data_IF_579271364190
#
_entry.id   IF_579271364190
#
_cell.length_a   1.000
_cell.length_b   1.000
_cell.length_c   1.000
_cell.angle_alpha   90.00
_cell.angle_beta   90.00
_cell.angle_gamma   90.00
#
_symmetry.space_group_name_H-M   'P 1'
#
loop_
_entity.id
_entity.type
_entity.pdbx_description
1 polymer ?
#
# COMPACT_ATOMS: atom_id res chain seq x y z
N UNK A 1 -85.97 -14.91 12.24
CA UNK A 1 -84.07 -14.07 12.10
C UNK A 1 -82.75 -14.40 11.47
N UNK A 2 -82.67 -14.79 10.64
CA UNK A 2 -81.59 -14.84 9.95
C UNK A 2 -80.20 -13.93 10.48
N UNK A 3 -79.18 -14.52 10.95
CA UNK A 3 -77.86 -13.50 10.76
C UNK A 3 -76.71 -14.06 9.89
N UNK A 4 -76.57 -12.97 8.82
CA UNK A 4 -75.66 -13.07 7.96
C UNK A 4 -74.25 -12.72 8.71
N UNK A 5 -73.16 -13.72 8.45
CA UNK A 5 -71.83 -13.13 8.72
C UNK A 5 -71.01 -12.96 7.57
N UNK A 6 -70.46 -11.83 7.54
CA UNK A 6 -69.54 -11.33 6.30
C UNK A 6 -68.50 -12.14 5.75
N UNK A 7 -67.81 -13.14 5.21
CA UNK A 7 -66.80 -13.73 4.85
C UNK A 7 -65.65 -12.26 4.48
N UNK A 8 -64.95 -12.20 5.40
CA UNK A 8 -63.30 -11.08 4.54
C UNK A 8 -62.32 -12.09 4.12
N UNK A 9 -61.90 -12.02 2.91
CA UNK A 9 -61.23 -12.58 2.54
C UNK A 9 -59.71 -12.13 2.23
N UNK A 10 -58.82 -11.80 2.69
CA UNK A 10 -57.56 -11.95 2.99
C UNK A 10 -56.61 -12.14 2.27
N UNK A 11 -56.55 -10.90 0.84
CA UNK A 11 -55.72 -11.24 -0.16
C UNK A 11 -54.37 -11.20 0.48
N UNK A 12 -53.52 -12.25 0.15
CA UNK A 12 -51.96 -12.19 0.86
C UNK A 12 -51.18 -11.60 -0.81
N UNK A 13 -50.43 -10.31 -0.50
CA UNK A 13 -49.67 -10.22 -1.48
C UNK A 13 -48.48 -10.47 -0.83
N UNK A 14 -48.08 -11.05 -1.77
CA UNK A 14 -46.51 -11.86 -1.97
C UNK A 14 -45.69 -10.88 -2.87
N UNK A 15 -45.05 -10.25 -1.90
CA UNK A 15 -43.57 -9.23 -2.62
C UNK A 15 -42.89 -10.12 -3.13
N UNK A 16 -42.64 -10.85 -4.53
CA UNK A 16 -41.35 -11.15 -5.10
C UNK A 16 -40.02 -10.10 -5.13
N UNK A 17 -38.88 -10.04 -3.40
CA UNK A 17 -37.74 -9.73 -3.65
C UNK A 17 -37.17 -10.44 -4.71
N UNK A 18 -36.46 -9.94 -5.49
CA UNK A 18 -35.70 -10.26 -6.84
C UNK A 18 -34.74 -9.98 -6.12
N UNK A 19 -33.64 -11.05 -6.24
CA UNK A 19 -32.10 -11.28 -5.69
C UNK A 19 -31.44 -9.94 -6.57
N UNK A 20 -31.11 -9.03 -6.08
CA UNK A 20 -30.34 -7.97 -6.16
C UNK A 20 -28.79 -8.57 -7.12
N UNK A 21 -28.62 -8.67 -8.03
CA UNK A 21 -27.34 -9.03 -8.69
C UNK A 21 -26.37 -7.98 -8.65
N UNK A 22 -25.64 -8.02 -7.70
CA UNK A 22 -24.34 -7.04 -7.38
C UNK A 22 -23.57 -6.86 -8.74
N UNK A 23 -23.64 -5.88 -9.31
CA UNK A 23 -22.79 -5.70 -10.22
C UNK A 23 -21.09 -6.14 -10.12
N UNK A 24 -20.37 -6.44 -11.15
CA UNK A 24 -18.94 -7.11 -10.86
C UNK A 24 -18.44 -6.15 -10.79
N UNK A 25 -17.32 -6.22 -9.73
CA UNK A 25 -15.91 -5.28 -9.23
C UNK A 25 -15.41 -4.67 -10.64
N UNK A 26 -15.14 -3.35 -10.76
CA UNK A 26 -14.59 -3.02 -11.75
C UNK A 26 -13.30 -3.55 -12.07
N UNK A 27 -12.67 -4.02 -12.99
CA UNK A 27 -11.22 -4.42 -13.35
C UNK A 27 -10.45 -3.47 -13.04
N UNK A 28 -10.21 -1.96 -13.67
CA UNK A 28 -9.69 -0.38 -13.49
C UNK A 28 -10.36 0.49 -12.97
N UNK A 29 -10.27 1.15 -12.09
CA UNK A 29 -10.93 2.29 -11.50
C UNK A 29 -10.25 3.60 -11.60
N UNK A 30 -10.56 4.15 -12.75
CA UNK A 30 -9.84 5.60 -12.58
C UNK A 30 -9.24 6.60 -11.59
N UNK A 31 -8.62 6.93 -11.45
CA UNK A 31 -8.34 8.57 -10.67
C UNK A 31 -7.68 9.37 -11.49
N UNK A 32 -7.69 10.49 -10.92
CA UNK A 32 -7.58 11.77 -11.43
C UNK A 32 -6.47 11.79 -12.68
N UNK A 33 -6.54 12.62 -13.51
CA UNK A 33 -5.74 12.49 -14.62
C UNK A 33 -4.70 13.45 -13.96
N UNK A 34 -3.30 13.61 -14.46
CA UNK A 34 -2.15 13.87 -13.79
C UNK A 34 -2.16 13.35 -12.49
N UNK A 35 -2.00 12.73 -11.61
CA UNK A 35 -2.06 12.34 -10.12
C UNK A 35 -0.70 12.33 -9.48
N UNK A 36 -0.33 11.75 -10.46
CA UNK A 36 0.89 10.80 -10.49
C UNK A 36 1.35 9.74 -9.18
N UNK A 37 0.65 8.91 -9.23
CA UNK A 37 0.60 7.96 -7.85
C UNK A 37 1.51 7.05 -7.99
N UNK A 38 1.65 6.85 -6.72
CA UNK A 38 2.25 5.27 -6.31
C UNK A 38 1.95 4.76 -5.22
N UNK A 39 1.83 5.09 -4.16
CA UNK A 39 0.99 4.05 -2.53
C UNK A 39 -0.26 3.88 -3.00
N UNK A 40 -0.84 2.56 -2.50
CA UNK A 40 -1.91 1.95 -2.25
C UNK A 40 -2.00 1.45 -1.07
N UNK A 41 -3.24 2.01 -0.41
CA UNK A 41 -3.52 1.55 0.96
C UNK A 41 -5.40 0.87 0.87
N UNK A 42 -5.40 -0.55 1.30
CA UNK A 42 -6.98 -0.45 1.62
C UNK A 42 -7.46 -0.45 3.04
N UNK A 43 -8.54 0.58 3.49
CA UNK A 43 -8.94 0.68 4.64
C UNK A 43 -10.13 -0.41 5.00
N UNK A 44 -11.55 0.24 5.32
CA UNK A 44 -12.29 -0.45 5.97
C UNK A 44 -13.28 -0.95 5.11
N UNK A 45 -13.91 -2.16 5.14
CA UNK A 45 -15.36 -2.16 3.69
C UNK A 45 -14.41 -2.59 2.59
N UNK A 46 -14.31 -2.43 1.76
CA UNK A 46 -14.15 -1.51 0.19
C UNK A 46 -13.20 -0.12 0.09
N UNK A 47 -13.37 0.20 1.04
CA UNK A 47 -12.29 1.93 1.16
C UNK A 47 -10.98 1.46 0.33
N UNK A 48 -10.21 2.21 -0.34
CA UNK A 48 -9.06 2.29 -0.83
C UNK A 48 -8.27 3.69 -0.69
N UNK A 49 -7.00 4.24 -0.32
CA UNK A 49 -6.93 5.46 -0.50
C UNK A 49 -5.41 5.19 -1.47
N UNK A 50 -5.24 6.45 -2.23
CA UNK A 50 -3.98 6.16 -3.48
C UNK A 50 -3.50 8.08 -3.20
N UNK A 51 -2.09 7.69 -2.75
CA UNK A 51 -1.69 8.87 -2.37
C UNK A 51 -0.34 9.88 -3.82
N UNK A 52 -0.76 10.76 -4.00
CA UNK A 52 0.46 11.44 -5.15
C UNK A 52 1.70 12.03 -4.87
N UNK A 53 2.44 11.72 -5.91
CA UNK A 53 3.52 11.72 -5.90
C UNK A 53 3.91 13.16 -6.00
N UNK A 54 3.09 13.83 -6.49
CA UNK A 54 3.53 14.97 -7.39
C UNK A 54 3.14 16.20 -5.91
N UNK A 55 2.26 16.29 -5.33
CA UNK A 55 1.53 17.10 -4.57
C UNK A 55 0.77 16.69 -2.70
N UNK A 56 1.15 15.56 -2.68
CA UNK A 56 0.63 15.02 -1.41
C UNK A 56 -0.57 14.59 -1.30
N UNK A 57 -1.49 14.82 -2.30
CA UNK A 57 -2.84 14.87 -2.49
C UNK A 57 -2.99 13.05 -2.17
N UNK A 58 -4.55 12.79 -1.32
CA UNK A 58 -4.82 11.38 -1.44
C UNK A 58 -6.47 11.41 -2.03
N UNK A 59 -6.30 10.35 -3.29
CA UNK A 59 -7.75 9.94 -3.47
C UNK A 59 -8.41 9.23 -2.48
N UNK A 60 -9.41 9.08 -1.81
CA UNK A 60 -10.38 8.03 -1.61
C UNK A 60 -11.61 7.29 -2.57
N UNK A 61 -11.48 5.94 -2.70
CA UNK A 61 -12.30 5.61 -3.65
C UNK A 61 -12.85 4.18 -2.96
N UNK A 62 -13.83 3.50 -3.96
CA UNK A 62 -14.52 2.86 -3.30
C UNK A 62 -14.07 1.47 -4.64
N UNK A 63 -13.15 -0.22 -3.91
CA UNK A 63 -12.97 -1.07 -5.01
C UNK A 63 -14.16 -1.66 -5.39
N UNK A 64 -15.32 -1.34 -4.83
CA UNK A 64 -16.72 -2.54 -5.53
C UNK A 64 -17.21 -1.24 -6.52
N UNK A 65 -17.92 -0.11 -6.43
CA UNK A 65 -18.67 0.57 -6.78
C UNK A 65 -17.26 1.53 -8.15
N UNK A 66 -16.25 1.69 -7.74
CA UNK A 66 -15.03 2.01 -8.55
C UNK A 66 -15.50 4.02 -8.12
N UNK A 67 -16.24 4.15 -7.37
CA UNK A 67 -16.32 5.50 -7.66
C UNK A 67 -15.23 5.89 -6.60
N UNK A 68 -15.33 7.39 -6.21
CA UNK A 68 -14.25 8.07 -5.67
C UNK A 68 -14.28 9.34 -5.68
N UNK A 69 -13.25 10.34 -4.84
CA UNK A 69 -12.71 11.76 -5.02
C UNK A 69 -11.35 12.04 -4.53
N UNK A 70 -11.03 13.37 -4.26
CA UNK A 70 -10.13 13.55 -3.79
C UNK A 70 -10.48 13.85 -2.27
N UNK A 71 -9.83 13.58 -1.26
CA UNK A 71 -9.70 13.33 0.37
C UNK A 71 -8.99 14.10 0.95
N UNK A 72 -8.12 14.30 0.76
CA UNK A 72 -7.02 14.97 1.15
C UNK A 72 -6.45 16.14 -0.19
N UNK A 73 -6.78 17.00 0.07
CA UNK A 73 -6.81 18.04 -1.43
C UNK A 73 -5.57 19.06 -0.06
N UNK A 74 -4.26 19.36 -0.89
CA UNK A 74 -3.42 20.43 0.02
C UNK A 74 -2.98 21.20 -1.17
N UNK A 75 -3.64 21.61 -1.84
CA UNK A 75 -2.86 22.33 -3.35
C UNK A 75 -1.86 22.59 -3.65
N UNK A 76 -1.22 21.09 -2.92
CA UNK A 76 0.58 21.36 -3.51
C UNK A 76 0.76 22.28 -2.77
N UNK A 77 1.01 23.01 -2.09
CA UNK A 77 1.10 24.46 -1.15
C UNK A 77 2.15 24.30 -0.03
N UNK A 78 1.89 22.95 0.39
CA UNK A 78 2.43 22.54 1.64
C UNK A 78 3.93 21.65 1.68
N UNK A 79 4.67 20.91 0.29
CA UNK A 79 5.19 20.60 -0.31
C UNK A 79 5.50 19.13 -0.10
N UNK A 80 4.33 18.60 0.74
CA UNK A 80 4.10 17.54 1.32
C UNK A 80 4.23 16.20 -0.62
N UNK A 81 4.32 15.15 -0.38
CA UNK A 81 4.56 13.95 -1.23
C UNK A 81 3.45 12.78 -0.84
N UNK A 82 3.33 12.32 -1.79
CA UNK A 82 2.20 10.45 -1.03
C UNK A 82 3.12 9.34 -1.35
N UNK A 83 3.86 8.73 -0.81
CA UNK A 83 5.15 7.63 -1.72
C UNK A 83 3.95 6.32 -1.06
N UNK A 84 4.59 5.29 -0.55
CA UNK A 84 4.08 4.10 0.11
C UNK A 84 2.80 4.42 1.55
N UNK A 85 1.89 3.98 1.84
CA UNK A 85 1.28 4.09 2.85
C UNK A 85 0.31 2.67 3.23
N UNK A 86 0.10 3.14 4.50
CA UNK A 86 -0.80 1.48 4.81
C UNK A 86 -1.73 1.87 5.93
N UNK A 87 -3.57 1.64 5.89
CA UNK A 87 -4.55 1.80 7.24
C UNK A 87 -3.94 0.99 8.47
N UNK A 88 -3.95 1.33 9.54
CA UNK A 88 -3.83 0.90 10.81
C UNK A 88 -5.57 1.52 11.33
N UNK A 89 -5.97 -0.17 10.83
CA UNK A 89 -7.63 0.04 11.53
C UNK A 89 -8.37 -0.12 12.56
N UNK A 90 -6.99 -0.25 13.75
CA UNK A 90 -7.25 -0.53 15.08
C UNK A 90 -7.21 1.72 16.01
N UNK A 91 -6.51 2.09 15.06
CA UNK A 91 -6.59 3.63 15.31
C UNK A 91 -7.44 4.17 14.66
N UNK A 92 -7.53 3.78 13.29
CA UNK A 92 -8.18 5.08 12.55
C UNK A 92 -7.20 5.78 11.90
N UNK A 93 -6.15 5.22 11.48
CA UNK A 93 -5.26 5.79 11.09
C UNK A 93 -5.13 5.57 9.62
N UNK A 94 -4.34 6.26 8.51
CA UNK A 94 -3.68 6.41 7.64
C UNK A 94 -2.15 6.94 7.32
N UNK A 95 -1.23 5.99 7.18
CA UNK A 95 -0.17 6.27 7.86
C UNK A 95 0.92 6.51 6.46
N UNK A 96 1.55 7.36 6.00
CA UNK A 96 2.08 7.95 4.38
C UNK A 96 3.34 8.21 4.82
N UNK A 97 4.06 7.15 3.96
CA UNK A 97 5.33 8.39 3.68
C UNK A 97 5.87 9.59 3.03
N UNK A 98 6.74 10.04 3.17
CA UNK A 98 6.58 11.44 2.86
C UNK A 98 7.78 11.94 1.53
N UNK A 99 8.70 10.43 1.15
CA UNK A 99 9.65 10.20 0.28
C UNK A 99 10.53 11.60 0.81
N UNK A 100 11.16 12.45 -0.24
CA UNK A 100 12.34 13.18 -0.15
C UNK A 100 11.93 14.10 0.72
N UNK A 101 11.09 14.50 1.48
CA UNK A 101 10.53 15.25 2.10
C UNK A 101 11.05 15.11 3.49
N UNK A 102 11.58 13.84 4.19
CA UNK A 102 11.93 13.71 5.13
C UNK A 102 11.10 13.54 6.37
N UNK A 103 9.66 13.57 5.95
CA UNK A 103 8.67 13.16 7.16
C UNK A 103 8.05 11.79 6.28
N UNK A 104 6.98 11.71 7.63
CA UNK A 104 5.70 10.66 7.52
C UNK A 104 4.46 11.36 7.65
N UNK A 105 3.26 11.69 7.41
CA UNK A 105 2.04 12.12 7.86
C UNK A 105 1.25 10.80 8.35
N UNK A 106 0.33 11.50 9.14
CA UNK A 106 -0.42 10.13 9.55
C UNK A 106 -2.28 10.76 9.82
N UNK A 107 -2.47 10.62 8.67
CA UNK A 107 -4.07 10.95 8.78
C UNK A 107 -5.39 10.33 9.59
N UNK A 108 -6.35 10.94 10.11
CA UNK A 108 -7.62 10.10 10.50
C UNK A 108 -8.36 9.56 9.37
N UNK A 109 -8.90 8.41 9.71
CA UNK A 109 -9.48 7.91 8.34
C UNK A 109 -10.83 8.33 7.84
N UNK A 110 -11.35 8.86 9.01
CA UNK A 110 -12.68 9.58 8.99
C UNK A 110 -12.89 10.66 8.67
N UNK A 111 -11.61 11.60 8.66
CA UNK A 111 -12.37 12.82 8.33
C UNK A 111 -11.14 13.60 7.24
N UNK A 112 -10.37 13.02 7.38
CA UNK A 112 -8.88 13.25 6.27
C UNK A 112 -7.92 14.42 6.97
N UNK A 113 -8.08 14.86 8.40
CA UNK A 113 -7.22 15.85 8.93
C UNK A 113 -5.92 14.88 9.65
N UNK A 114 -4.89 15.54 9.36
CA UNK A 114 -3.66 15.37 9.80
C UNK A 114 -3.86 14.74 11.38
N UNK A 115 -3.47 13.97 11.92
CA UNK A 115 -3.51 13.68 12.97
C UNK A 115 -2.04 13.90 14.03
N UNK A 116 -1.05 13.47 12.51
CA UNK A 116 0.59 13.64 13.20
C UNK A 116 1.45 14.10 11.57
N UNK A 117 2.69 14.93 12.25
CA UNK A 117 3.33 14.79 11.33
C UNK A 117 4.97 14.79 11.83
N UNK A 118 5.46 13.61 11.41
CA UNK A 118 6.79 12.74 11.85
C UNK A 118 7.45 13.30 11.04
N UNK A 119 8.55 14.03 11.91
CA UNK A 119 9.94 13.69 11.35
C UNK A 119 10.57 12.70 11.62
N UNK A 120 11.30 12.15 9.97
CA UNK A 120 11.81 10.69 9.68
C UNK A 120 13.29 11.27 9.95
N UNK A 121 13.53 12.29 8.99
CA UNK A 121 15.53 12.25 8.88
C UNK A 121 15.19 13.76 7.40
N UNK A 122 16.55 14.10 7.73
CA UNK A 122 16.89 15.32 7.32
C UNK A 122 16.30 15.55 5.77
N UNK A 123 15.78 16.35 5.05
CA UNK A 123 15.48 16.44 3.92
C UNK A 123 16.20 16.33 2.81
N UNK A 124 15.56 15.67 1.20
CA UNK A 124 16.87 15.33 0.12
C UNK A 124 17.88 14.42 0.97
N UNK A 125 17.80 13.93 1.63
CA UNK A 125 18.51 13.02 2.40
C UNK A 125 18.18 12.00 2.97
N UNK A 126 16.88 11.54 3.07
CA UNK A 126 15.94 10.62 3.75
C UNK A 126 15.09 10.54 2.44
N UNK A 127 15.27 9.25 1.78
CA UNK A 127 13.58 8.82 0.90
C UNK A 127 12.75 7.92 1.55
N UNK A 128 11.66 8.22 2.35
CA UNK A 128 10.78 7.09 3.08
C UNK A 128 10.07 6.99 2.36
N UNK A 129 10.10 5.26 1.85
CA UNK A 129 9.06 4.93 0.63
C UNK A 129 7.91 4.32 1.20
N UNK A 130 7.85 3.10 2.13
CA UNK A 130 7.18 2.52 2.76
C UNK A 130 6.87 2.58 4.15
N UNK A 131 5.74 1.89 4.69
CA UNK A 131 5.80 1.69 6.10
C UNK A 131 5.17 0.11 6.28
N UNK A 132 5.54 0.13 7.26
CA UNK A 132 4.89 -1.60 8.00
C UNK A 132 4.40 -0.85 9.90
N UNK A 133 2.95 -1.21 9.57
CA UNK A 133 2.57 -1.03 11.53
C UNK A 133 2.76 -1.73 12.36
N UNK A 134 3.43 -1.69 14.01
CA UNK A 134 3.11 -2.64 14.37
C UNK A 134 1.97 -1.95 15.64
N UNK A 135 1.96 -3.30 16.75
CA UNK A 135 0.89 -2.44 18.06
C UNK A 135 1.62 -1.34 18.47
N UNK A 136 3.44 -1.12 18.53
CA UNK A 136 3.54 -0.36 19.35
C UNK A 136 5.13 0.71 18.44
N UNK A 137 4.75 0.41 17.06
CA UNK A 137 5.87 1.11 16.22
C UNK A 137 5.17 1.45 14.99
N UNK A 138 5.67 2.57 14.43
CA UNK A 138 5.72 2.98 12.59
C UNK A 138 6.88 2.59 12.18
N UNK A 139 7.36 1.62 11.01
CA UNK A 139 8.67 1.58 10.40
C UNK A 139 8.80 1.94 8.80
N UNK A 140 9.68 2.86 8.90
CA UNK A 140 9.61 3.22 6.88
C UNK A 140 11.04 3.01 6.64
N UNK A 141 11.06 2.38 6.10
CA UNK A 141 12.11 2.09 4.77
C UNK A 141 12.92 3.57 4.10
N UNK A 142 14.48 3.21 4.13
CA UNK A 142 14.89 4.52 3.34
C UNK A 142 15.31 3.95 2.07
N UNK A 143 15.06 4.42 0.96
CA UNK A 143 15.98 3.96 -0.34
C UNK A 143 16.67 4.11 -0.57
N UNK A 144 17.54 5.32 0.16
CA UNK A 144 18.34 5.66 -0.72
C UNK A 144 19.97 5.54 0.58
N UNK A 145 19.26 4.80 1.32
CA UNK A 145 20.38 4.11 2.69
C UNK A 145 20.10 3.29 3.19
N UNK A 146 20.82 2.36 3.55
CA UNK A 146 20.51 1.19 4.82
C UNK A 146 20.05 1.52 5.90
N UNK A 147 18.66 1.98 5.91
CA UNK A 147 18.16 2.54 7.51
C UNK A 147 16.17 2.26 7.03
N UNK A 148 15.76 1.81 8.14
CA UNK A 148 14.98 1.92 8.95
C UNK A 148 14.22 2.88 9.89
N UNK A 149 13.65 3.95 9.83
CA UNK A 149 12.85 4.69 10.73
C UNK A 149 11.75 4.20 11.46
N UNK A 150 11.99 3.82 13.15
CA UNK A 150 10.99 3.89 13.84
C UNK A 150 10.77 4.43 14.51
N UNK A 151 9.35 4.92 14.90
CA UNK A 151 8.58 6.07 15.60
C UNK A 151 7.79 4.82 16.60
N UNK A 152 7.96 5.06 17.35
CA UNK A 152 7.47 4.76 18.57
C UNK A 152 5.88 4.83 19.01
N UNK A 153 5.09 3.96 19.08
CA UNK A 153 3.61 3.90 19.53
C UNK A 153 3.12 4.05 21.04
N UNK A 154 2.88 5.04 21.72
CA UNK A 154 2.57 4.99 22.71
C UNK A 154 1.10 3.96 23.54
N UNK A 155 0.68 3.50 24.22
CA UNK A 155 -0.24 3.02 24.95
C UNK A 155 -1.28 4.05 24.63
N UNK A 156 -1.12 4.53 24.55
CA UNK A 156 -2.58 6.14 24.47
C UNK A 156 -2.29 7.02 22.73
N UNK A 157 -1.23 5.78 22.15
CA UNK A 157 -1.57 6.35 20.77
C UNK A 157 -0.75 7.60 20.53
N UNK A 158 0.08 8.39 20.99
CA UNK A 158 0.91 9.08 21.50
C UNK A 158 2.38 8.79 20.41
N UNK A 159 3.06 9.42 19.71
CA UNK A 159 4.27 8.93 18.83
C UNK A 159 5.43 9.47 19.55
N UNK A 160 6.63 8.46 20.06
CA UNK A 160 7.93 9.02 20.41
C UNK A 160 8.62 9.70 18.78
N UNK A 161 9.74 9.58 19.59
CA UNK A 161 10.82 10.42 18.99
C UNK A 161 11.29 9.26 17.87
N UNK A 162 11.63 9.60 16.98
CA UNK A 162 12.19 8.89 15.47
C UNK A 162 13.15 8.13 16.26
N UNK A 163 13.17 6.49 15.23
CA UNK A 163 14.77 6.21 16.08
C UNK A 163 15.11 5.44 14.57
N UNK A 164 16.47 6.00 14.10
CA UNK A 164 17.17 5.73 12.45
C UNK A 164 17.62 4.01 13.81
N UNK A 165 17.08 3.55 12.41
CA UNK A 165 17.77 1.88 12.81
C UNK A 165 18.96 1.63 11.67
N UNK A 166 20.30 1.68 11.55
CA UNK A 166 21.22 1.42 10.53
C UNK A 166 21.08 -0.21 10.20
N UNK A 167 20.74 -0.38 9.36
CA UNK A 167 20.49 -2.05 8.60
C UNK A 167 22.22 -2.42 8.04
N UNK A 168 22.49 -4.04 8.62
CA UNK A 168 23.50 -4.23 7.94
C UNK A 168 23.43 -5.65 7.17
N UNK A 169 24.38 -6.53 7.00
CA UNK A 169 24.26 -7.70 6.21
C UNK A 169 23.85 -7.17 4.69
N UNK A 170 22.86 -8.25 4.36
CA UNK A 170 22.78 -8.61 3.21
C UNK A 170 21.62 -7.29 2.25
N UNK A 171 20.61 -6.77 3.17
CA UNK A 171 19.78 -6.03 2.87
C UNK A 171 20.40 -4.64 2.63
N UNK A 172 21.87 -4.54 2.98
CA UNK A 172 22.78 -2.96 3.37
C UNK A 172 23.41 -2.71 2.16
N UNK A 173 23.02 -2.91 0.99
CA UNK A 173 23.86 -2.79 -0.45
C UNK A 173 23.22 -1.07 -0.71
N UNK A 174 23.53 -0.51 -0.67
CA UNK A 174 24.38 0.93 -1.12
C UNK A 174 24.66 1.41 -2.69
N UNK A 175 24.05 2.38 -3.25
CA UNK A 175 24.58 2.78 -4.35
C UNK A 175 23.37 2.64 -5.62
N UNK A 176 22.07 2.69 -5.09
CA UNK A 176 20.92 2.68 -6.26
C UNK A 176 19.81 2.77 -5.78
N UNK A 177 18.44 2.01 -5.86
CA UNK A 177 17.19 1.74 -5.20
C UNK A 177 17.00 0.83 -4.43
N UNK A 178 17.35 0.90 -2.91
CA UNK A 178 17.67 0.42 -1.68
C UNK A 178 16.69 -0.77 -1.32
N UNK A 179 16.25 -0.19 -0.01
CA UNK A 179 15.13 -0.52 1.06
C UNK A 179 13.87 0.19 0.30
N UNK A 180 12.64 -0.82 -0.22
CA UNK A 180 11.72 -0.21 -0.93
C UNK A 180 10.47 -0.89 0.46
N UNK A 181 9.59 -1.84 -0.30
CA UNK A 181 8.32 -2.43 0.72
C UNK A 181 8.65 -3.08 1.26
N UNK A 182 8.02 -3.02 2.71
CA UNK A 182 8.09 -3.21 3.79
C UNK A 182 6.71 -3.81 4.24
N UNK A 183 6.66 -4.78 5.20
CA UNK A 183 5.74 -5.43 6.00
C UNK A 183 6.02 -6.20 7.56
N UNK A 184 5.09 -5.78 8.52
CA UNK A 184 6.03 -6.94 9.90
C UNK A 184 5.20 -8.29 9.54
N UNK A 185 6.39 -9.39 10.37
CA UNK A 185 5.88 -10.77 10.40
C UNK A 185 5.51 -10.33 11.97
N UNK A 186 4.49 -12.34 11.52
CA UNK A 186 3.77 -12.41 13.26
C UNK A 186 5.31 -12.53 14.49
N UNK A 187 6.74 -12.66 13.67
CA UNK A 187 7.65 -12.98 14.91
C UNK A 187 8.16 -11.81 15.25
N UNK A 188 7.86 -10.57 14.93
CA UNK A 188 8.52 -9.59 14.99
C UNK A 188 9.48 -8.75 14.14
N UNK A 189 9.46 -10.14 13.32
CA UNK A 189 10.60 -9.12 12.45
C UNK A 189 10.21 -8.35 10.87
N UNK A 190 10.59 -7.69 10.83
CA UNK A 190 10.53 -6.81 9.41
C UNK A 190 10.53 -7.40 7.99
N UNK A 191 9.92 -8.20 7.30
CA UNK A 191 10.10 -8.10 5.92
C UNK A 191 9.97 -7.19 4.82
N UNK A 192 11.33 -7.16 4.23
CA UNK A 192 11.59 -6.36 3.49
C UNK A 192 11.97 -6.13 2.24
N UNK A 193 12.10 -5.73 0.96
CA UNK A 193 12.64 -6.19 -0.48
C UNK A 193 13.56 -4.91 -0.74
N UNK A 194 14.61 -5.44 -1.24
CA UNK A 194 15.28 -4.42 -2.33
C UNK A 194 15.57 -4.63 -3.31
N UNK A 195 14.96 -3.23 -4.16
CA UNK A 195 14.84 -3.23 -5.61
C UNK A 195 16.16 -3.70 -6.12
N UNK A 196 16.93 -3.23 -6.29
CA UNK A 196 18.57 -3.18 -7.31
C UNK A 196 18.85 -4.87 -7.12
N UNK A 197 18.85 -5.47 -5.90
CA UNK A 197 19.19 -6.32 -5.42
C UNK A 197 18.21 -7.72 -6.09
N UNK A 198 16.81 -7.67 -6.40
CA UNK A 198 15.34 -8.42 -6.55
C UNK A 198 15.55 -9.40 -5.50
N UNK A 199 15.77 -9.65 -4.36
CA UNK A 199 15.71 -9.59 -3.12
C UNK A 199 14.46 -9.19 -1.71
N UNK A 200 14.34 -10.81 -1.75
CA UNK A 200 13.76 -10.32 0.14
C UNK A 200 14.53 -10.64 1.61
N UNK A 201 14.58 -9.61 2.49
CA UNK A 201 15.46 -9.94 3.38
C UNK A 201 14.35 -9.65 4.64
N UNK A 202 14.37 -10.70 5.44
CA UNK A 202 14.34 -9.91 7.39
C UNK A 202 14.58 -9.30 8.14
N UNK A 203 14.43 -8.20 8.50
CA UNK A 203 15.49 -7.24 9.22
C UNK A 203 14.78 -7.22 10.92
N UNK A 204 15.60 -7.32 11.49
CA UNK A 204 15.66 -7.41 13.08
C UNK A 204 15.58 -6.49 13.79
N UNK A 205 14.07 -5.39 14.15
CA UNK A 205 14.49 -4.26 14.20
C UNK A 205 14.37 -4.11 15.61
N UNK A 206 15.46 -4.31 15.82
CA UNK A 206 15.84 -4.20 17.96
C UNK A 206 17.53 -3.72 17.15
N UNK A 207 18.04 -4.54 16.14
CA UNK A 207 19.00 -4.35 15.94
C UNK A 207 19.48 -3.84 14.43
N UNK A 208 19.00 -3.98 13.63
CA UNK A 208 18.83 -3.96 12.05
C UNK A 208 19.98 -5.13 11.15
N UNK A 209 20.25 -5.58 11.91
CA UNK A 209 20.61 -7.07 11.21
C UNK A 209 19.78 -7.62 10.41
N UNK A 210 20.25 -7.78 9.03
CA UNK A 210 19.37 -8.23 7.91
C UNK A 210 19.61 -9.46 7.68
N UNK A 211 18.80 -10.49 7.30
CA UNK A 211 18.93 -12.15 6.25
C UNK A 211 18.27 -11.94 4.99
N UNK A 212 18.89 -12.47 4.46
CA UNK A 212 18.31 -12.85 3.16
C UNK A 212 16.98 -13.94 3.66
N UNK A 213 16.27 -13.77 2.52
CA UNK A 213 15.19 -15.51 2.57
C UNK A 213 15.32 -15.87 1.31
N UNK A 214 16.69 -16.69 1.19
CA UNK A 214 16.59 -17.88 0.02
C UNK A 214 14.96 -18.18 -0.41
N UNK A 215 14.73 -18.31 -2.13
CA UNK A 215 13.84 -18.30 -2.69
C UNK A 215 13.85 -19.30 -3.88
N UNK A 216 13.00 -20.05 -3.81
CA UNK A 216 12.94 -21.24 -4.96
C UNK A 216 11.77 -20.58 -5.67
N UNK A 217 11.39 -21.46 -6.94
CA UNK A 217 10.85 -20.84 -8.31
C UNK A 217 11.30 -20.05 -9.21
N UNK A 218 10.84 -19.76 -9.81
CA UNK A 218 11.00 -18.15 -10.23
C UNK A 218 11.59 -17.35 -10.25
N UNK A 219 12.43 -16.45 -10.26
CA UNK A 219 13.54 -15.63 -9.68
C UNK A 219 12.52 -14.15 -9.94
N UNK A 220 13.31 -12.95 -8.84
CA UNK A 220 12.50 -11.66 -8.87
C UNK A 220 13.17 -11.89 -9.49
N UNK A 221 12.24 -10.46 -10.32
CA UNK A 221 13.40 -9.44 -10.91
C UNK A 221 14.04 -8.30 -10.83
N UNK A 222 15.72 -8.30 -10.59
CA UNK A 222 15.75 -7.34 -9.88
C UNK A 222 15.94 -5.90 -10.54
N UNK A 223 16.18 -4.63 -10.44
CA UNK A 223 15.73 -3.85 -10.08
C UNK A 223 14.36 -3.33 -10.98
N UNK A 224 13.31 -3.90 -10.53
CA UNK A 224 12.04 -3.98 -10.47
C UNK A 224 11.43 -4.19 -9.31
N UNK A 225 11.76 -4.14 -7.95
CA UNK A 225 10.66 -4.81 -6.36
C UNK A 225 10.79 -3.37 -5.84
N UNK A 226 9.34 -3.36 -5.76
CA UNK A 226 8.35 -1.99 -5.46
C UNK A 226 7.68 -2.26 -4.51
N UNK A 227 5.93 -1.70 -3.95
CA UNK A 227 5.87 -2.35 -2.88
C UNK A 227 5.37 -3.63 -1.95
N UNK A 228 5.35 -3.81 -1.21
CA UNK A 228 4.92 -5.52 -0.77
C UNK A 228 4.22 -5.63 0.48
N UNK A 229 3.32 -6.80 0.38
CA UNK A 229 2.44 -7.00 1.42
C UNK A 229 2.08 -8.23 1.65
N UNK A 230 2.44 -8.47 3.28
CA UNK A 230 2.22 -9.58 3.55
C UNK A 230 0.97 -9.87 4.73
N UNK A 231 0.70 -11.49 4.18
CA UNK A 231 -0.49 -11.74 5.28
C UNK A 231 -0.41 -12.78 5.79
N UNK A 232 -0.30 -13.25 6.87
CA UNK A 232 0.24 -14.73 7.12
C UNK A 232 1.74 -14.93 6.60
N UNK A 233 1.46 -15.78 5.86
CA UNK A 233 2.93 -16.27 5.15
C UNK A 233 2.91 -16.14 3.33
N UNK A 234 1.90 -15.41 3.09
CA UNK A 234 2.26 -14.77 1.53
C UNK A 234 2.59 -13.77 1.45
N UNK A 235 3.22 -13.33 1.13
CA UNK A 235 3.76 -11.94 0.61
C UNK A 235 3.77 -11.34 -0.93
N UNK A 236 2.86 -10.77 -1.35
CA UNK A 236 2.79 -10.01 -2.72
C UNK A 236 3.49 -9.01 -2.75
N UNK A 237 4.50 -9.13 -3.97
CA UNK A 237 5.75 -8.28 -3.84
C UNK A 237 5.68 -7.97 -5.87
N UNK A 238 5.58 -6.59 -5.30
CA UNK A 238 5.35 -5.96 -7.13
C UNK A 238 6.80 -5.82 -7.57
N UNK A 239 6.88 -5.82 -9.20
CA UNK A 239 7.77 -5.84 -9.77
C UNK A 239 7.11 -4.98 -10.72
N UNK A 240 7.75 -3.39 -10.39
CA UNK A 240 6.99 -2.33 -11.75
C UNK A 240 7.15 -2.52 -12.91
N UNK A 241 8.20 -1.97 -13.52
CA UNK A 241 9.02 -2.17 -14.77
C UNK A 241 8.53 -3.66 -15.64
N UNK A 242 8.51 -4.96 -14.23
CA UNK A 242 8.33 -6.49 -14.94
C UNK A 242 7.12 -6.65 -15.31
N UNK A 243 5.58 -5.39 -15.02
CA UNK A 243 4.24 -5.85 -14.97
C UNK A 243 3.65 -7.02 -14.14
N UNK A 244 4.29 -6.64 -13.36
CA UNK A 244 3.63 -8.40 -12.60
C UNK A 244 4.06 -8.07 -11.13
N UNK A 245 3.43 -9.02 -10.00
CA UNK A 245 3.23 -9.35 -9.08
C UNK A 245 3.49 -10.64 -8.85
N UNK A 246 4.66 -10.58 -8.15
CA UNK A 246 4.75 -12.17 -7.30
C UNK A 246 4.53 -12.49 -6.15
N UNK A 247 3.73 -13.63 -6.33
CA UNK A 247 3.57 -13.99 -5.18
C UNK A 247 4.78 -14.98 -4.36
N UNK A 248 4.65 -14.66 -3.13
CA UNK A 248 5.91 -15.87 -2.46
C UNK A 248 5.18 -16.81 -1.00
N UNK A 249 5.43 -17.60 -1.09
CA UNK A 249 4.87 -18.54 0.03
C UNK A 249 6.27 -18.53 1.25
N UNK A 250 6.31 -17.88 2.13
CA UNK A 250 7.61 -18.25 3.18
C UNK A 250 6.87 -19.10 3.49
N UNK A 251 8.32 -20.31 4.07
CA UNK A 251 8.42 -21.23 5.22
C UNK A 251 7.67 -20.72 6.52
N UNK A 252 7.51 -22.01 7.30
CA UNK A 252 6.99 -21.51 8.91
C UNK A 252 7.74 -20.66 9.89
N UNK A 253 9.05 -20.67 9.95
CA UNK A 253 10.01 -20.12 10.33
C UNK A 253 10.74 -18.81 9.80
N UNK A 254 10.79 -18.62 8.60
CA UNK A 254 10.76 -17.28 7.96
C UNK A 254 12.10 -17.47 7.38
N UNK A 255 12.83 -18.21 7.13
CA UNK A 255 14.12 -18.71 6.88
C UNK A 255 14.28 -18.99 5.51
N UNK A 256 13.16 -19.29 4.72
CA UNK A 256 13.13 -19.47 3.25
C UNK A 256 11.69 -19.39 2.59
N UNK A 257 11.82 -19.15 1.30
CA UNK A 257 10.52 -19.47 0.60
C UNK A 257 10.64 -19.42 -1.17
N UNK A 258 9.35 -19.76 -1.22
CA UNK A 258 8.66 -20.54 -2.48
C UNK A 258 8.31 -19.08 -3.25
N UNK A 259 8.55 -18.63 -4.99
CA UNK A 259 7.81 -17.86 -5.75
C UNK A 259 6.96 -19.31 -5.89
N UNK A 260 5.71 -18.62 -5.61
CA UNK A 260 4.61 -20.17 -6.13
C UNK A 260 3.39 -19.42 -7.20
N UNK A 261 4.03 -18.28 -7.61
CA UNK A 261 2.96 -17.49 -8.93
C UNK A 261 3.62 -16.60 -9.64
N UNK A 262 3.90 -15.92 -10.76
CA UNK A 262 3.82 -14.58 -11.47
C UNK A 262 2.66 -14.26 -11.75
N UNK A 263 1.79 -13.19 -11.39
CA UNK A 263 0.71 -12.30 -11.31
C UNK A 263 0.99 -11.54 -12.68
N UNK A 264 0.28 -11.45 -13.75
CA UNK A 264 0.27 -10.40 -15.07
C UNK A 264 -0.62 -9.81 -15.68
N UNK A 265 -1.03 -8.92 -15.66
CA UNK A 265 -2.11 -8.23 -16.51
C UNK A 265 -1.80 -7.54 -17.51
N UNK A 266 -2.89 -7.59 -18.69
CA UNK A 266 -2.72 -6.02 -19.40
C UNK A 266 -3.27 -4.87 -19.41
N UNK A 267 -3.94 -4.81 -18.45
CA UNK A 267 -3.76 -3.57 -17.36
C UNK A 267 -2.25 -2.92 -17.08
N UNK A 268 -1.99 -3.79 -16.30
CA UNK A 268 -0.89 -3.25 -15.96
C UNK A 268 0.56 -2.40 -16.73
N UNK A 269 0.60 -0.97 -15.91
CA UNK A 269 1.60 0.22 -16.58
C UNK A 269 2.19 0.46 -15.76
N UNK A 270 3.31 -0.37 -15.47
CA UNK A 270 4.24 0.12 -14.16
C UNK A 270 3.50 0.15 -12.73
N UNK A 271 2.82 -0.73 -12.19
CA UNK A 271 2.57 -0.76 -10.69
C UNK A 271 3.26 -0.69 -10.11
N UNK A 272 3.19 0.07 -8.60
CA UNK A 272 4.20 0.67 -8.22
C UNK A 272 3.62 -0.12 -6.54
N UNK A 273 2.47 -0.29 -6.14
CA UNK A 273 2.25 -0.80 -4.93
C UNK A 273 1.03 -1.85 -4.87
N UNK A 274 0.90 -2.57 -3.62
CA UNK A 274 -0.16 -3.69 -4.12
C UNK A 274 -0.97 -3.69 -2.57
N UNK A 275 -2.07 -3.39 -2.68
CA UNK A 275 -3.21 -3.34 -1.55
C UNK A 275 -3.98 -4.87 -1.74
N UNK A 276 -4.00 -5.70 -0.47
CA UNK A 276 -5.19 -7.14 -0.92
C UNK A 276 -6.77 -7.01 -0.25
N UNK A 277 -7.56 -6.90 -0.93
CA UNK A 277 -8.85 -6.44 -0.02
C UNK A 277 -9.74 -8.12 -0.74
N UNK A 278 -9.92 -8.90 0.19
CA UNK A 278 -10.50 -10.38 0.51
C UNK A 278 -9.49 -10.96 -1.10
N UNK A 279 -10.27 -11.67 -1.79
CA UNK A 279 -9.58 -12.38 -2.36
C UNK A 279 -8.86 -11.71 -4.06
N UNK A 280 -8.96 -10.30 -4.05
CA UNK A 280 -8.86 -9.39 -4.74
C UNK A 280 -7.43 -8.64 -4.60
N UNK A 281 -6.24 -8.10 -5.50
CA UNK A 281 -5.20 -7.29 -5.15
C UNK A 281 -5.67 -6.14 -6.06
N UNK A 282 -5.57 -5.14 -5.57
CA UNK A 282 -5.86 -3.50 -5.53
C UNK A 282 -4.11 -3.27 -5.87
N UNK A 283 -3.68 -2.40 -7.33
CA UNK A 283 -2.73 -2.26 -7.57
C UNK A 283 -2.89 -0.88 -8.27
N UNK A 284 -1.90 0.26 -8.00
CA UNK A 284 -1.85 1.72 -8.40
C UNK A 284 -0.51 1.56 -9.88
N UNK A 285 -1.35 2.00 -10.63
CA UNK A 285 -0.47 2.24 -11.99
C UNK A 285 0.10 3.55 -11.81
N UNK A 286 1.32 3.68 -11.35
CA UNK A 286 2.40 4.77 -11.27
C UNK A 286 2.44 5.39 -12.84
N UNK A 287 2.68 4.86 -13.82
CA UNK A 287 2.78 5.49 -15.67
C UNK A 287 4.39 5.77 -14.99
N UNK A 288 5.69 5.54 -14.45
CA UNK A 288 6.39 5.66 -14.11
C UNK A 288 7.78 5.30 -16.16
N UNK A 289 6.79 4.61 -17.05
CA UNK A 289 7.09 4.36 -18.15
C UNK A 289 7.40 5.82 -18.93
N UNK A 290 6.14 6.73 -18.87
CA UNK A 290 6.23 7.82 -18.73
C UNK A 290 6.71 9.22 -18.27
N UNK A 291 7.59 9.11 -17.60
CA UNK A 291 8.35 9.71 -16.38
C UNK A 291 8.13 9.51 -14.79
N UNK A 292 9.13 10.11 -14.61
CA UNK A 292 9.01 10.29 -12.81
C UNK A 292 8.81 11.49 -12.44
N UNK A 293 7.88 11.62 -11.35
CA UNK A 293 8.06 12.78 -10.68
C UNK A 293 9.04 13.47 -10.10
N UNK A 294 9.15 14.55 -9.33
CA UNK A 294 10.35 15.04 -8.25
C UNK A 294 10.35 14.39 -7.40
N UNK A 295 11.56 13.95 -7.13
CA UNK A 295 13.00 14.91 -7.63
C UNK A 295 13.56 14.12 -8.86
N UNK A 296 13.16 13.20 -9.02
CA UNK A 296 13.81 12.13 -10.05
C UNK A 296 13.14 12.80 -11.72
N UNK A 297 12.54 13.32 -11.95
CA UNK A 297 12.16 13.78 -13.53
C UNK A 297 10.57 14.90 -13.15
N UNK A 298 10.09 14.87 -14.55
CA UNK A 298 9.26 16.11 -14.26
C UNK A 298 8.08 15.01 -14.42
N UNK A 299 7.99 14.48 -14.04
CA UNK A 299 6.69 13.25 -14.18
C UNK A 299 5.51 12.64 -15.54
N UNK A 300 5.08 12.47 -15.39
CA UNK A 300 4.42 11.95 -17.02
C UNK A 300 3.87 13.44 -17.75
N UNK A 301 3.61 13.11 -19.01
CA UNK A 301 3.14 14.52 -19.70
C UNK A 301 1.83 14.40 -19.10
N UNK A 302 1.53 15.86 -19.02
CA UNK A 302 0.16 16.55 -19.13
C UNK A 302 -1.30 15.76 -19.78
N UNK A 303 -2.20 15.46 -18.96
CA UNK A 303 -3.40 14.99 -19.66
C UNK A 303 -3.10 13.17 -19.57
N UNK A 304 -2.13 12.62 -18.50
CA UNK A 304 -1.77 11.49 -18.29
C UNK A 304 -2.88 10.61 -17.61
N UNK A 305 -3.87 9.47 -18.25
CA UNK A 305 -4.42 9.39 -17.36
C UNK A 305 -3.69 7.98 -16.21
N UNK A 306 -4.17 8.24 -14.89
CA UNK A 306 -4.06 7.24 -13.70
C UNK A 306 -5.15 6.08 -13.32
N UNK A 307 -5.12 4.95 -13.06
CA UNK A 307 -6.09 3.93 -12.75
C UNK A 307 -5.42 3.15 -11.14
N UNK A 308 -6.54 2.72 -10.69
CA UNK A 308 -6.10 1.29 -10.03
C UNK A 308 -7.02 0.22 -10.54
N UNK A 309 -5.50 -0.94 -10.55
CA UNK A 309 -6.19 -1.92 -11.08
C UNK A 309 -6.74 -3.28 -10.16
N UNK A 310 -7.31 -4.02 -10.33
CA UNK A 310 -8.13 -4.88 -9.50
C UNK A 310 -7.91 -6.43 -10.35
N UNK A 311 -7.16 -7.52 -9.80
CA UNK A 311 -6.71 -8.55 -10.15
C UNK A 311 -6.78 -9.63 -9.39
N UNK A 312 -7.68 -10.98 -9.70
CA UNK A 312 -7.32 -11.95 -8.90
C UNK A 312 -6.40 -12.91 -9.04
N UNK A 313 -5.23 -13.10 -7.88
CA UNK A 313 -4.59 -13.91 -7.97
C UNK A 313 -4.90 -15.13 -7.97
#
# INVERSE_FOLDING_TARGET
MRLFTPLVSSVLVSVLVAPAFSAPRPSSIPIPDDFQPEGIAVGEGNVFYVGSLWDGDIYRGDLRSGEGALWVDLDGEDGRVAVGMRVDRARDWLVVAGGPTGHAWVYDTDDGTTAADLVLGPPGTTFSNDVAITADALYFTDTFAPRIYKVPIGADGTFGATQPITVTGPAAATGGFGLNGIDSTHRGWLLVNHTDLGILALINPSTGVSRQVPLSGPALVAGTLDGLQLEGRTAWVVQNFANSVARVKLSPDLTSGRVVDVITSDLFRVPTTVARHGSTLALVNARFDLGFPPPFGPGAPPGTEFDVVQVRP
#
